data_IF_478389418368
#
_entry.id   IF_478389418368
#
_cell.length_a   1.000
_cell.length_b   1.000
_cell.length_c   1.000
_cell.angle_alpha   90.00
_cell.angle_beta   90.00
_cell.angle_gamma   90.00
#
_symmetry.space_group_name_H-M   'P 1'
#
loop_
_entity.id
_entity.type
_entity.pdbx_description
1 polymer ?
#
# COMPACT_ATOMS: atom_id res chain seq x y z
N UNK A 1 17.49 -7.36 11.75
CA UNK A 1 16.67 -8.32 11.78
C UNK A 1 17.05 -9.87 11.49
N UNK A 2 16.36 -10.57 12.48
CA UNK A 2 17.17 -12.11 11.95
C UNK A 2 16.43 -12.69 11.23
N UNK A 3 16.72 -13.85 10.37
CA UNK A 3 15.81 -14.66 9.59
C UNK A 3 14.77 -15.01 10.18
N UNK A 4 13.68 -15.48 9.57
CA UNK A 4 12.35 -16.15 10.07
C UNK A 4 12.83 -17.45 10.35
N UNK A 5 12.38 -18.19 11.57
CA UNK A 5 12.46 -20.03 11.50
C UNK A 5 12.05 -20.48 10.18
N UNK A 6 10.89 -20.10 10.52
CA UNK A 6 10.05 -20.75 9.03
C UNK A 6 9.55 -19.52 7.78
N UNK A 7 9.08 -19.86 7.15
CA UNK A 7 8.18 -18.84 6.46
C UNK A 7 7.40 -20.04 5.21
N UNK A 8 6.21 -19.95 4.30
CA UNK A 8 5.80 -20.49 3.49
C UNK A 8 5.36 -19.77 2.20
N UNK A 9 5.68 -19.84 1.19
CA UNK A 9 5.24 -19.29 -0.01
C UNK A 9 4.40 -20.05 -1.04
N UNK A 10 3.06 -19.06 -0.78
CA UNK A 10 1.97 -19.86 -2.04
C UNK A 10 1.87 -19.29 -3.17
N UNK A 11 2.20 -20.10 -4.73
CA UNK A 11 2.01 -19.67 -5.85
C UNK A 11 0.88 -20.30 -6.41
N UNK A 12 0.06 -19.33 -7.09
CA UNK A 12 -1.05 -19.68 -7.52
C UNK A 12 -1.20 -19.35 -9.01
N UNK A 13 -1.69 -19.89 -9.67
CA UNK A 13 -2.01 -19.73 -11.07
C UNK A 13 -2.92 -20.90 -11.42
N UNK A 14 -3.74 -20.03 -12.71
CA UNK A 14 -5.20 -21.10 -13.11
C UNK A 14 -4.73 -21.13 -14.42
N UNK A 15 -3.96 -20.92 -15.30
CA UNK A 15 -3.51 -21.30 -16.70
C UNK A 15 -2.80 -22.12 -16.33
N UNK A 16 -3.48 -23.87 -16.84
CA UNK A 16 -2.23 -24.78 -16.45
C UNK A 16 -1.00 -24.46 -17.57
N UNK A 17 -0.62 -23.75 -18.50
CA UNK A 17 0.78 -23.72 -19.07
C UNK A 17 1.14 -22.27 -18.34
N UNK A 18 0.75 -21.34 -18.32
CA UNK A 18 1.51 -20.64 -16.97
C UNK A 18 1.87 -21.01 -15.28
N UNK A 19 0.82 -22.28 -15.38
CA UNK A 19 1.12 -22.82 -13.86
C UNK A 19 2.52 -23.56 -13.61
N UNK A 20 2.17 -24.16 -15.07
CA UNK A 20 3.85 -25.03 -15.34
C UNK A 20 5.16 -24.05 -15.53
N UNK A 21 5.15 -23.18 -16.11
CA UNK A 21 6.43 -22.54 -16.74
C UNK A 21 6.66 -21.61 -14.96
N UNK A 22 5.33 -21.09 -14.41
CA UNK A 22 6.06 -20.73 -13.19
C UNK A 22 6.46 -21.54 -11.97
N UNK A 23 6.27 -22.81 -11.95
CA UNK A 23 6.63 -23.70 -11.39
C UNK A 23 7.86 -24.55 -11.63
N UNK A 24 8.78 -24.13 -12.89
CA UNK A 24 9.79 -24.15 -13.64
C UNK A 24 10.66 -23.27 -12.73
N UNK A 25 10.38 -22.23 -13.18
CA UNK A 25 11.25 -21.00 -12.77
C UNK A 25 11.45 -20.86 -11.57
N UNK A 26 10.38 -21.01 -10.24
CA UNK A 26 10.63 -20.95 -9.12
C UNK A 26 10.94 -21.87 -8.44
N UNK A 27 11.11 -23.09 -8.99
CA UNK A 27 12.21 -24.76 -8.76
C UNK A 27 13.61 -23.86 -9.41
N UNK A 28 13.69 -23.36 -10.35
CA UNK A 28 14.90 -23.18 -10.92
C UNK A 28 15.62 -21.77 -10.18
N UNK A 29 14.59 -20.86 -9.31
CA UNK A 29 15.49 -19.60 -8.86
C UNK A 29 15.67 -20.25 -6.96
N UNK A 30 15.07 -21.21 -6.97
CA UNK A 30 15.29 -22.25 -5.18
C UNK A 30 16.83 -22.80 -5.26
N UNK A 31 16.79 -23.75 -6.62
CA UNK A 31 17.76 -24.24 -6.80
C UNK A 31 18.92 -23.63 -7.13
N UNK A 32 19.03 -22.49 -7.79
CA UNK A 32 20.15 -21.23 -7.81
C UNK A 32 20.73 -20.78 -7.06
N UNK A 33 19.83 -20.49 -5.84
CA UNK A 33 19.68 -19.94 -4.50
C UNK A 33 19.74 -20.55 -3.54
N UNK A 34 20.05 -22.11 -3.62
CA UNK A 34 19.44 -22.73 -2.15
C UNK A 34 20.20 -22.54 -1.16
N UNK A 35 21.26 -21.63 -0.77
CA UNK A 35 22.01 -21.07 0.21
C UNK A 35 21.45 -20.00 1.00
N UNK A 36 20.49 -19.46 0.36
CA UNK A 36 19.41 -18.26 0.42
C UNK A 36 18.22 -18.58 1.35
N UNK A 37 17.62 -19.72 0.58
CA UNK A 37 16.45 -20.43 0.78
C UNK A 37 16.40 -20.97 1.99
N UNK A 38 17.19 -22.09 1.76
CA UNK A 38 17.80 -22.71 3.12
C UNK A 38 16.60 -24.04 3.93
N UNK A 39 16.19 -24.67 4.37
CA UNK A 39 15.37 -25.51 5.06
C UNK A 39 14.05 -24.90 5.72
N UNK A 40 14.04 -23.86 5.79
CA UNK A 40 13.39 -22.64 6.17
C UNK A 40 11.94 -22.41 5.57
N UNK A 41 12.25 -22.15 4.19
CA UNK A 41 11.15 -21.79 3.24
C UNK A 41 10.24 -23.15 2.76
N UNK A 42 8.97 -23.17 2.96
CA UNK A 42 7.89 -24.00 2.76
C UNK A 42 7.86 -23.41 1.50
N UNK A 43 7.68 -23.89 0.41
CA UNK A 43 7.01 -23.94 -1.35
C UNK A 43 5.85 -24.63 -1.36
N UNK A 44 4.93 -23.99 -1.69
CA UNK A 44 3.54 -24.88 -2.58
C UNK A 44 2.87 -24.27 -3.39
N UNK A 45 2.37 -24.63 -4.26
CA UNK A 45 1.64 -24.40 -5.91
C UNK A 45 0.73 -25.29 -5.79
N UNK A 46 -0.55 -24.04 -6.28
CA UNK A 46 -1.87 -24.53 -6.48
C UNK A 46 -2.72 -23.54 -8.03
N UNK A 47 -2.75 -24.77 -8.62
CA UNK A 47 -3.04 -24.46 -10.56
C UNK A 47 -4.99 -24.45 -10.02
N UNK A 48 -4.92 -23.07 -10.27
CA UNK A 48 -6.44 -22.96 -9.07
C UNK A 48 -6.72 -21.34 -9.30
N UNK A 49 -7.77 -20.50 -9.56
CA UNK A 49 -7.98 -19.32 -9.02
C UNK A 49 -7.52 -18.86 -7.81
N UNK A 50 -7.11 -17.62 -7.81
CA UNK A 50 -6.26 -17.24 -6.53
C UNK A 50 -7.79 -16.83 -5.60
N UNK A 51 -8.70 -16.55 -5.94
CA UNK A 51 -10.22 -16.32 -4.95
C UNK A 51 -10.47 -17.76 -4.06
N UNK A 52 -10.31 -19.30 -4.65
CA UNK A 52 -10.46 -20.17 -4.29
C UNK A 52 -9.52 -20.88 -3.32
N UNK A 53 -8.11 -20.43 -3.23
CA UNK A 53 -6.88 -20.25 -2.68
C UNK A 53 -7.12 -19.76 -1.33
N UNK A 54 -7.24 -18.47 -1.70
CA UNK A 54 -7.64 -17.52 -0.62
C UNK A 54 -8.50 -18.00 -0.08
N UNK A 55 -9.97 -17.75 -0.40
CA UNK A 55 -10.85 -18.25 0.82
C UNK A 55 -10.77 -19.90 1.80
N UNK A 56 -9.79 -20.50 0.98
CA UNK A 56 -9.45 -21.94 1.73
C UNK A 56 -8.19 -21.73 2.87
N UNK A 57 -7.67 -20.69 2.77
CA UNK A 57 -6.73 -20.33 3.47
C UNK A 57 -7.07 -19.34 4.76
N UNK A 58 -7.46 -18.50 4.28
CA UNK A 58 -8.52 -17.61 5.31
C UNK A 58 -9.39 -18.87 5.96
N UNK A 59 -10.10 -19.47 5.75
CA UNK A 59 -11.45 -20.97 6.51
C UNK A 59 -10.36 -20.87 7.28
N UNK A 60 -9.64 -22.04 7.05
CA UNK A 60 -8.73 -22.82 7.71
C UNK A 60 -7.76 -22.10 8.59
N UNK A 61 -7.26 -20.55 8.27
CA UNK A 61 -6.20 -20.78 9.30
C UNK A 61 -5.90 -19.18 9.53
N UNK A 62 -7.17 -18.56 9.61
CA UNK A 62 -7.58 -16.81 10.01
C UNK A 62 -7.17 -16.53 10.95
N UNK A 63 -7.36 -17.10 12.05
CA UNK A 63 -7.19 -17.19 13.67
C UNK A 63 -5.53 -17.26 13.55
N UNK A 64 -4.98 -18.61 13.34
CA UNK A 64 -3.69 -18.79 13.16
C UNK A 64 -2.65 -18.37 12.30
N UNK A 65 -3.07 -18.03 11.44
CA UNK A 65 -1.99 -17.24 10.32
C UNK A 65 -0.89 -16.60 11.15
N UNK A 66 0.03 -17.07 10.54
CA UNK A 66 1.35 -16.18 10.92
C UNK A 66 1.43 -14.84 9.98
N UNK A 67 2.09 -13.86 10.05
CA UNK A 67 1.96 -12.52 9.75
C UNK A 67 2.22 -12.73 8.10
N UNK A 68 1.49 -12.54 6.96
CA UNK A 68 0.89 -13.13 5.78
C UNK A 68 0.45 -11.60 4.70
N UNK A 69 1.85 -11.99 3.31
CA UNK A 69 2.07 -10.48 2.52
C UNK A 69 1.15 -11.32 1.04
N UNK A 70 0.03 -10.80 0.50
CA UNK A 70 -1.03 -11.30 -0.46
C UNK A 70 -0.34 -10.34 -1.44
N UNK A 71 0.20 -10.62 -2.62
CA UNK A 71 0.43 -10.72 -4.03
C UNK A 71 -0.44 -10.67 -5.13
N UNK A 72 -1.06 -9.66 -5.47
CA UNK A 72 -2.44 -9.71 -6.28
C UNK A 72 -2.31 -9.18 -7.24
N UNK A 73 -2.26 -10.33 -8.58
CA UNK A 73 -2.14 -9.04 -10.02
C UNK A 73 -2.63 -10.16 -10.73
N UNK A 74 -4.58 -9.92 -11.22
CA UNK A 74 -5.41 -10.03 -11.50
C UNK A 74 -5.08 -9.85 -13.15
N UNK A 75 -5.53 -10.74 -13.78
CA UNK A 75 -5.68 -10.46 -15.30
C UNK A 75 -6.62 -9.42 -15.62
N UNK A 76 -6.27 -8.32 -15.67
CA UNK A 76 -6.81 -7.24 -15.93
C UNK A 76 -7.99 -6.83 -14.85
N UNK A 77 -9.03 -6.68 -14.84
CA UNK A 77 -10.04 -6.19 -13.62
C UNK A 77 -11.28 -7.30 -13.24
N UNK A 78 -11.00 -8.72 -13.35
CA UNK A 78 -11.60 -9.50 -13.05
C UNK A 78 -10.95 -10.69 -12.49
N UNK A 79 -11.80 -11.92 -11.61
CA UNK A 79 -10.93 -12.86 -11.02
C UNK A 79 -10.46 -13.00 -9.58
N UNK A 80 -11.13 -11.71 -9.07
CA UNK A 80 -10.46 -11.77 -7.51
C UNK A 80 -11.61 -9.86 -7.56
N UNK A 81 -12.63 -10.38 -6.34
CA UNK A 81 -14.06 -9.40 -6.25
C UNK A 81 -13.07 -8.80 -4.70
N UNK A 82 -13.25 -7.84 -4.53
CA UNK A 82 -13.46 -7.11 -3.16
C UNK A 82 -13.83 -7.62 -1.92
N UNK A 83 -14.78 -8.56 -1.94
CA UNK A 83 -15.48 -9.20 -0.93
C UNK A 83 -13.55 -10.43 -0.81
N UNK A 84 -13.36 -10.83 -1.46
CA UNK A 84 -11.63 -11.74 -1.17
C UNK A 84 -10.80 -10.82 -0.54
N UNK A 85 -10.40 -9.73 -1.36
CA UNK A 85 -9.68 -8.96 -0.70
C UNK A 85 -9.98 -8.42 1.09
N UNK A 86 -11.33 -8.09 1.03
CA UNK A 86 -11.99 -7.76 2.56
C UNK A 86 -12.06 -8.67 3.45
N UNK A 87 -12.15 -10.03 3.06
CA UNK A 87 -12.02 -11.38 4.02
C UNK A 87 -10.01 -11.26 4.44
N UNK A 88 -9.00 -11.27 3.43
CA UNK A 88 -7.95 -11.22 3.89
C UNK A 88 -7.65 -10.05 4.57
N UNK A 89 -8.35 -8.72 4.58
CA UNK A 89 -7.87 -8.08 5.25
C UNK A 89 -8.01 -7.23 6.66
N UNK A 90 -9.52 -8.38 7.10
CA UNK A 90 -9.90 -8.16 7.98
C UNK A 90 -8.97 -8.83 9.49
N UNK A 91 -8.33 -9.94 8.57
CA UNK A 91 -7.39 -10.74 9.51
C UNK A 91 -6.26 -9.79 9.68
N UNK A 92 -6.05 -8.96 10.98
CA UNK A 92 -4.90 -8.34 11.28
C UNK A 92 -3.42 -8.18 11.06
N UNK A 93 -3.16 -9.03 11.07
CA UNK A 93 -1.98 -9.62 10.66
C UNK A 93 -1.21 -10.18 9.12
N UNK A 94 -2.34 -9.80 8.60
CA UNK A 94 -2.42 -9.41 6.77
C UNK A 94 -1.70 -8.10 6.03
N UNK A 95 -1.27 -8.10 5.23
CA UNK A 95 -1.23 -7.18 4.63
C UNK A 95 -1.69 -7.76 2.65
N UNK A 96 -2.41 -6.63 2.01
CA UNK A 96 -2.46 -6.91 -0.01
C UNK A 96 -1.64 -5.77 -0.23
N UNK A 97 -0.94 -6.58 -1.38
CA UNK A 97 -0.60 -5.66 -2.82
C UNK A 97 -0.96 -6.08 -3.67
N UNK A 98 -1.99 -5.04 -3.89
CA UNK A 98 -2.65 -5.62 -5.08
C UNK A 98 -2.67 -4.30 -6.81
N UNK A 99 -2.70 -5.67 -7.85
CA UNK A 99 -2.61 -4.26 -9.24
C UNK A 99 -4.73 -3.96 -9.41
N UNK A 100 -4.39 -2.68 -9.10
CA UNK A 100 -5.34 -2.20 -9.45
C UNK A 100 -5.19 -1.25 -11.02
N UNK A 101 -5.54 -2.11 -12.17
CA UNK A 101 -6.10 -1.91 -13.58
C UNK A 101 -6.64 -1.11 -14.31
N UNK A 102 -6.56 0.08 -13.39
CA UNK A 102 -7.64 1.63 -13.57
C UNK A 102 -7.33 2.00 -15.03
N UNK A 103 -6.59 1.74 -16.06
CA UNK A 103 -6.69 2.01 -17.43
C UNK A 103 -8.00 1.29 -18.10
N UNK A 104 -7.84 -0.19 -17.31
CA UNK A 104 -8.99 -0.92 -18.30
C UNK A 104 -10.32 -0.66 -17.80
N UNK A 105 -10.24 -0.76 -16.46
CA UNK A 105 -11.44 0.12 -15.65
C UNK A 105 -12.08 0.63 -16.34
N UNK A 106 -11.20 2.14 -16.38
CA UNK A 106 -11.75 3.12 -17.24
C UNK A 106 -12.52 2.99 -18.87
N UNK A 107 -11.69 2.03 -19.36
CA UNK A 107 -11.78 1.89 -20.95
C UNK A 107 -13.35 1.06 -20.81
N UNK A 108 -13.48 0.27 -19.88
CA UNK A 108 -15.02 -0.71 -19.89
C UNK A 108 -15.77 -0.30 -19.00
N UNK A 109 -15.71 1.35 -18.47
CA UNK A 109 -16.59 1.56 -17.25
C UNK A 109 -18.16 1.38 -18.19
N UNK A 110 -17.95 2.49 -18.94
CA UNK A 110 -19.53 2.59 -20.05
C UNK A 110 -19.90 1.22 -20.11
N UNK A 111 -19.72 0.18 -20.12
CA UNK A 111 -19.53 -1.25 -20.96
C UNK A 111 -20.60 -1.88 -20.18
N UNK A 112 -21.93 -2.25 -20.45
CA UNK A 112 -22.75 -3.04 -19.85
C UNK A 112 -22.56 -4.41 -19.74
N UNK A 113 -21.71 -4.91 -20.91
CA UNK A 113 -21.10 -6.37 -20.64
C UNK A 113 -20.41 -6.61 -18.89
N UNK A 114 -19.28 -5.33 -18.95
CA UNK A 114 -18.27 -5.62 -17.78
C UNK A 114 -18.28 -4.75 -16.67
N UNK A 115 -20.04 -4.30 -16.46
CA UNK A 115 -20.69 -4.06 -15.46
C UNK A 115 -20.61 -4.57 -14.10
N UNK A 116 -20.88 -5.75 -14.15
CA UNK A 116 -20.93 -6.84 -13.13
C UNK A 116 -19.57 -6.84 -12.32
N UNK A 117 -18.46 -7.07 -13.40
CA UNK A 117 -17.08 -7.47 -12.66
C UNK A 117 -16.81 -5.78 -12.34
N UNK A 118 -16.78 -4.79 -12.78
CA UNK A 118 -16.43 -3.69 -11.76
C UNK A 118 -17.14 -3.16 -10.88
N UNK A 119 -18.64 -3.14 -10.78
CA UNK A 119 -18.75 -3.51 -9.34
C UNK A 119 -18.76 -4.43 -8.53
N UNK A 120 -18.23 -6.01 -8.61
CA UNK A 120 -17.55 -6.68 -8.07
C UNK A 120 -15.78 -5.74 -7.57
N UNK A 121 -15.12 -5.85 -8.10
CA UNK A 121 -13.74 -5.09 -7.90
C UNK A 121 -14.05 -4.37 -7.28
N UNK A 122 -15.11 -3.40 -7.25
CA UNK A 122 -15.25 -2.28 -6.50
C UNK A 122 -15.94 -2.67 -4.74
N UNK A 123 -16.83 -3.64 -5.08
CA UNK A 123 -17.29 -4.34 -4.07
C UNK A 123 -18.84 -3.64 -3.53
N UNK A 124 -19.21 -2.92 -4.72
CA UNK A 124 -20.67 -2.12 -4.99
C UNK A 124 -21.16 -2.19 -5.90
N UNK A 125 -22.32 -1.64 -5.70
CA UNK A 125 -23.58 -1.68 -7.36
C UNK A 125 -23.63 -0.36 -7.50
N UNK A 126 -23.87 -0.49 -8.93
CA UNK A 126 -24.40 1.56 -9.52
C UNK A 126 -22.88 2.33 -9.23
N UNK A 127 -21.34 1.68 -9.66
CA UNK A 127 -20.39 2.28 -9.74
C UNK A 127 -20.37 3.36 -10.30
N UNK A 128 -21.01 3.75 -10.85
CA UNK A 128 -20.98 4.88 -12.54
C UNK A 128 -21.30 6.39 -11.29
N UNK A 129 -22.99 5.82 -10.60
CA UNK A 129 -23.85 6.74 -10.25
C UNK A 129 -22.96 7.42 -9.13
N UNK A 130 -22.61 6.32 -8.03
CA UNK A 130 -21.90 6.90 -7.02
C UNK A 130 -20.55 7.55 -7.08
N UNK A 131 -19.87 7.23 -8.43
CA UNK A 131 -18.80 7.95 -8.70
C UNK A 131 -18.97 9.50 -9.25
N UNK A 132 -20.11 9.71 -9.69
CA UNK A 132 -20.30 10.49 -10.32
C UNK A 132 -21.10 11.94 -9.24
N UNK A 133 -21.43 11.43 -8.10
CA UNK A 133 -22.26 12.09 -6.73
C UNK A 133 -21.47 12.05 -5.95
N UNK A 134 -19.78 11.22 -5.98
CA UNK A 134 -19.12 11.56 -4.49
C UNK A 134 -17.86 12.16 -5.19
N UNK A 135 -17.68 12.47 -6.73
CA UNK A 135 -16.16 12.92 -7.23
C UNK A 135 -16.45 13.71 -8.47
N UNK A 136 -17.98 14.31 -8.40
CA UNK A 136 -17.99 14.68 -9.96
C UNK A 136 -16.84 15.93 -10.44
N UNK A 137 -15.85 15.99 -9.68
CA UNK A 137 -14.97 17.45 -9.39
C UNK A 137 -12.97 16.56 -10.25
N UNK A 138 -13.42 15.18 -10.09
CA UNK A 138 -12.32 14.14 -10.18
C UNK A 138 -12.20 14.02 -11.21
N UNK A 139 -11.30 14.02 -12.18
CA UNK A 139 -10.59 12.90 -13.47
C UNK A 139 -10.90 11.48 -13.11
N UNK A 140 -11.93 10.79 -14.41
CA UNK A 140 -12.37 9.31 -13.77
C UNK A 140 -11.31 8.49 -12.85
N UNK A 141 -9.95 8.71 -13.37
CA UNK A 141 -9.10 7.59 -12.87
C UNK A 141 -8.89 8.05 -11.61
N UNK A 142 -8.69 9.14 -11.23
CA UNK A 142 -8.79 9.57 -9.76
C UNK A 142 -9.61 9.53 -9.25
N UNK A 143 -10.99 9.54 -9.81
CA UNK A 143 -12.01 9.31 -8.77
C UNK A 143 -12.77 7.52 -8.54
N UNK A 144 -12.01 6.54 -9.48
CA UNK A 144 -11.94 5.49 -9.68
C UNK A 144 -11.15 4.77 -8.29
N UNK A 145 -9.93 5.36 -8.61
CA UNK A 145 -8.64 4.92 -6.72
C UNK A 145 -9.29 5.54 -6.03
N UNK A 146 -9.44 6.56 -6.14
CA UNK A 146 -10.19 7.25 -4.48
C UNK A 146 -11.27 6.58 -3.63
N UNK A 147 -12.56 6.20 -4.66
CA UNK A 147 -13.42 5.52 -4.68
C UNK A 147 -12.96 3.65 -3.70
N UNK A 148 -12.06 2.89 -4.71
CA UNK A 148 -11.48 2.18 -4.57
C UNK A 148 -11.06 1.87 -2.95
N UNK A 149 -10.07 2.99 -2.98
CA UNK A 149 -9.53 3.28 -1.53
C UNK A 149 -10.42 3.71 -0.41
N UNK A 150 -11.33 4.46 -0.71
CA UNK A 150 -12.15 4.67 0.47
C UNK A 150 -13.18 2.86 0.64
N UNK A 151 -13.48 2.85 -0.18
CA UNK A 151 -14.04 1.41 0.00
C UNK A 151 -13.35 0.11 0.88
N UNK A 152 -12.08 0.01 0.51
CA UNK A 152 -10.90 -0.48 1.33
C UNK A 152 -10.93 -0.12 2.97
N UNK A 153 -11.29 1.07 3.23
CA UNK A 153 -11.28 1.23 4.60
C UNK A 153 -12.15 1.47 4.86
N UNK A 154 -13.22 1.85 4.43
CA UNK A 154 -14.81 1.69 5.08
C UNK A 154 -15.51 0.34 5.02
N UNK A 155 -15.21 -0.55 4.25
CA UNK A 155 -16.00 -2.14 4.30
C UNK A 155 -14.93 -2.71 4.72
N UNK A 156 -13.27 -3.09 4.13
CA UNK A 156 -12.65 -4.02 4.74
C UNK A 156 -11.73 -3.42 6.09
N UNK A 157 -11.97 -2.38 6.71
CA UNK A 157 -11.15 -1.60 7.94
C UNK A 157 -9.87 -1.51 7.80
N UNK A 158 -9.24 -1.60 6.58
CA UNK A 158 -8.18 -1.65 6.76
C UNK A 158 -7.15 0.18 6.92
N UNK A 159 -6.45 -0.17 7.81
CA UNK A 159 -5.79 1.34 8.35
C UNK A 159 -5.08 2.67 7.59
N UNK A 160 -4.60 1.52 6.53
CA UNK A 160 -3.41 2.15 5.59
C UNK A 160 -3.27 1.73 4.31
N UNK A 161 -3.82 2.53 3.41
CA UNK A 161 -3.65 2.29 1.88
C UNK A 161 -2.67 3.32 1.15
N UNK A 162 -1.89 2.60 0.31
CA UNK A 162 -0.91 3.63 -0.33
C UNK A 162 -0.78 2.58 -1.65
N UNK A 163 -1.37 3.81 -2.87
CA UNK A 163 -0.71 3.75 -3.82
C UNK A 163 0.05 3.89 -4.56
N UNK A 164 0.50 3.15 -5.68
CA UNK A 164 1.85 3.43 -6.19
C UNK A 164 1.57 3.88 -8.23
N UNK A 165 1.37 4.80 -8.46
CA UNK A 165 1.26 4.56 -9.86
C UNK A 165 2.59 4.43 -11.05
N UNK A 166 2.10 3.40 -11.59
CA UNK A 166 2.73 2.96 -12.57
C UNK A 166 2.21 3.07 -14.32
N UNK A 167 2.97 4.00 -15.10
CA UNK A 167 2.69 4.94 -16.77
C UNK A 167 3.35 3.49 -17.36
N UNK A 168 2.94 3.68 -18.48
CA UNK A 168 3.66 3.04 -19.84
C UNK A 168 4.68 4.10 -19.83
N UNK A 169 6.00 3.55 -20.66
CA UNK A 169 7.03 4.02 -20.55
C UNK A 169 7.03 5.35 -21.81
N UNK A 170 6.58 5.33 -22.55
CA UNK A 170 6.41 6.17 -23.76
C UNK A 170 5.40 7.49 -24.03
N UNK A 171 4.22 7.16 -23.04
CA UNK A 171 3.06 8.18 -23.17
C UNK A 171 2.77 8.92 -21.81
N UNK A 172 3.32 8.43 -20.14
CA UNK A 172 3.01 9.09 -19.40
C UNK A 172 1.80 8.80 -18.56
N UNK A 173 1.08 7.40 -19.95
CA UNK A 173 -0.63 7.13 -19.52
C UNK A 173 -0.42 6.33 -18.09
N UNK A 174 -2.16 6.28 -17.25
CA UNK A 174 -1.49 5.35 -16.43
C UNK A 174 -2.25 3.73 -16.85
N UNK A 175 -0.77 3.27 -16.42
CA UNK A 175 -1.82 1.31 -16.71
C UNK A 175 -2.35 1.07 -15.60
N UNK A 176 -1.94 0.94 -14.18
CA UNK A 176 -2.41 0.76 -12.90
C UNK A 176 -1.88 1.33 -11.80
N UNK A 177 -2.67 1.20 -10.71
CA UNK A 177 -2.10 1.50 -9.50
C UNK A 177 -1.56 0.17 -8.62
N UNK A 178 -0.45 0.21 -8.10
CA UNK A 178 -0.39 -0.99 -7.19
C UNK A 178 -0.72 -0.38 -5.74
N UNK A 179 -1.84 -0.80 -5.11
CA UNK A 179 -2.48 -0.38 -4.12
C UNK A 179 -2.37 -1.48 -2.60
N UNK A 180 -0.73 -0.72 -1.94
CA UNK A 180 -0.80 -2.11 -0.80
C UNK A 180 -1.55 -1.62 0.68
N UNK A 181 -2.46 -2.63 1.16
CA UNK A 181 -3.36 -2.49 2.36
C UNK A 181 -2.51 -3.04 3.47
N UNK A 182 -2.87 -2.33 4.14
CA UNK A 182 -1.90 -3.03 5.71
C UNK A 182 -2.66 -2.10 7.50
N UNK A 183 -2.93 -2.67 8.24
CA UNK A 183 -2.96 -2.79 9.47
C UNK A 183 -1.91 -2.49 10.37
N UNK A 184 -1.03 -2.34 9.97
CA UNK A 184 -0.04 -2.45 10.48
C UNK A 184 1.29 -1.01 10.15
N UNK A 185 1.01 0.43 11.19
CA UNK A 185 2.20 1.45 11.14
C UNK A 185 3.04 1.05 10.45
N UNK A 186 3.82 0.54 10.99
CA UNK A 186 5.44 0.13 10.31
C UNK A 186 5.34 -0.76 9.27
N UNK A 187 4.61 -1.61 8.59
CA UNK A 187 4.01 -1.91 7.24
C UNK A 187 3.61 -0.67 6.00
N UNK A 188 3.09 -0.13 6.70
CA UNK A 188 2.93 1.13 5.61
C UNK A 188 3.78 2.42 5.77
N UNK A 189 4.48 2.41 6.77
CA UNK A 189 6.01 3.19 6.79
C UNK A 189 7.22 2.81 5.90
N UNK A 190 7.45 1.28 6.34
CA UNK A 190 8.10 0.60 4.80
C UNK A 190 7.87 0.42 3.90
N UNK A 191 6.58 0.47 3.10
CA UNK A 191 6.51 0.51 2.23
C UNK A 191 6.07 1.66 1.39
N UNK A 192 5.79 3.28 2.44
CA UNK A 192 6.40 4.17 2.23
C UNK A 192 7.65 4.92 1.12
N UNK A 193 8.99 4.00 2.54
CA UNK A 193 9.92 4.42 2.31
C UNK A 193 10.68 3.49 0.89
N UNK A 194 9.67 2.37 0.80
CA UNK A 194 10.33 1.47 -0.49
C UNK A 194 9.70 2.26 -1.82
N UNK A 195 8.35 2.44 -1.78
CA UNK A 195 7.69 3.79 -2.90
C UNK A 195 8.29 4.71 -2.78
N UNK A 196 8.83 5.61 -1.99
CA UNK A 196 10.06 7.12 -2.17
C UNK A 196 11.16 6.52 -2.87
N UNK A 197 11.77 5.84 -2.86
CA UNK A 197 12.76 5.61 -3.37
C UNK A 197 12.52 5.11 -4.56
N UNK A 198 11.88 3.81 -4.93
CA UNK A 198 11.83 3.44 -6.53
C UNK A 198 10.85 4.46 -6.87
N UNK A 199 10.70 5.48 -6.69
CA UNK A 199 9.66 6.44 -7.33
C UNK A 199 10.11 7.71 -7.37
N UNK A 200 11.49 7.60 -7.02
CA UNK A 200 13.20 8.53 -7.36
C UNK A 200 13.22 8.62 -8.51
N UNK A 201 13.56 6.77 -8.82
CA UNK A 201 13.98 6.35 -10.45
C UNK A 201 13.39 5.82 -11.27
N UNK A 202 12.61 6.93 -12.16
CA UNK A 202 12.09 6.02 -13.78
C UNK A 202 10.41 6.65 -13.70
N UNK A 203 10.02 5.58 -14.36
CA UNK A 203 8.34 5.82 -14.42
C UNK A 203 7.42 5.67 -13.66
N UNK A 204 8.30 5.47 -12.56
CA UNK A 204 7.06 4.95 -11.44
C UNK A 204 6.62 5.83 -10.39
N UNK A 205 5.50 6.90 -10.55
CA UNK A 205 5.33 7.97 -9.78
C UNK A 205 4.78 7.46 -7.89
N UNK A 206 5.40 7.76 -7.03
CA UNK A 206 5.22 7.82 -5.88
C UNK A 206 4.49 8.65 -5.85
N UNK A 207 3.02 9.02 -5.55
CA UNK A 207 1.93 9.79 -5.61
C UNK A 207 1.53 10.31 -4.22
N UNK A 208 2.11 9.68 -2.76
CA UNK A 208 1.74 9.48 -1.54
C UNK A 208 0.28 9.36 -1.49
N UNK A 209 -0.16 9.21 0.03
CA UNK A 209 -1.76 8.55 0.74
C UNK A 209 -2.24 9.62 0.65
N UNK A 210 -2.21 10.87 -0.20
CA UNK A 210 -2.72 12.13 -0.79
C UNK A 210 -3.22 12.11 -1.71
N UNK A 211 -4.68 11.48 -1.95
CA UNK A 211 -5.30 11.89 -3.47
C UNK A 211 -4.85 12.20 -5.04
N UNK A 212 -3.28 11.69 -5.00
CA UNK A 212 -2.85 11.53 -6.05
C UNK A 212 -2.21 12.76 -6.68
N UNK A 213 -2.23 13.78 -5.35
CA UNK A 213 -1.54 15.23 -6.14
C UNK A 213 0.22 15.14 -6.22
N UNK A 214 0.69 14.62 -6.90
CA UNK A 214 2.32 15.10 -7.27
C UNK A 214 3.03 16.51 -6.38
N UNK A 215 3.46 16.77 -5.51
CA UNK A 215 3.88 17.99 -5.27
C UNK A 215 5.25 18.43 -6.30
N UNK A 216 4.82 19.23 -6.90
CA UNK A 216 6.01 19.81 -8.24
C UNK A 216 7.42 20.23 -8.04
N UNK A 217 7.60 20.88 -6.25
CA UNK A 217 9.03 20.76 -5.72
C UNK A 217 9.04 20.08 -4.68
N UNK A 218 10.51 20.02 -4.53
CA UNK A 218 11.38 18.99 -2.86
C UNK A 218 11.32 20.64 -2.33
N UNK A 219 11.22 21.43 -2.23
CA UNK A 219 11.68 22.22 -1.51
C UNK A 219 10.08 23.43 -1.15
N UNK A 220 9.19 23.73 -1.71
CA UNK A 220 8.42 23.94 -1.24
C UNK A 220 7.16 22.92 -0.27
N UNK A 221 7.09 21.78 -1.13
CA UNK A 221 6.89 20.79 0.07
C UNK A 221 7.49 20.39 1.32
N UNK A 222 8.35 20.79 1.87
CA UNK A 222 9.37 20.62 2.65
C UNK A 222 8.91 21.76 3.46
N UNK A 223 8.34 23.17 3.46
CA UNK A 223 8.12 24.36 4.04
C UNK A 223 6.67 24.15 4.41
N UNK A 224 5.85 24.06 3.81
CA UNK A 224 4.35 23.21 3.43
C UNK A 224 4.03 22.30 4.61
N UNK A 225 4.90 20.90 4.73
CA UNK A 225 5.66 20.09 5.46
C UNK A 225 5.39 20.34 7.56
N UNK A 226 6.29 21.29 7.24
CA UNK A 226 6.46 21.85 8.63
C UNK A 226 5.25 22.54 9.16
N UNK A 227 4.90 23.73 8.26
CA UNK A 227 3.50 24.41 8.73
C UNK A 227 2.27 23.14 9.17
N UNK A 228 2.53 22.08 7.85
CA UNK A 228 1.38 20.92 8.34
C UNK A 228 1.70 20.56 9.88
N UNK A 229 2.91 20.45 10.06
CA UNK A 229 3.20 19.27 11.47
C UNK A 229 2.76 20.21 12.43
N UNK A 230 2.80 21.65 12.64
CA UNK A 230 2.36 22.67 13.46
C UNK A 230 1.21 22.52 13.74
N UNK A 231 0.55 22.38 12.50
CA UNK A 231 -0.91 22.81 12.76
C UNK A 231 -1.86 21.37 13.12
N UNK A 232 -1.02 20.71 12.80
CA UNK A 232 -1.63 19.21 13.20
C UNK A 232 -1.72 18.81 14.56
N UNK A 233 -0.63 19.09 15.13
CA UNK A 233 -0.07 19.06 16.31
C UNK A 233 -0.45 19.91 17.59
N UNK A 234 -0.44 21.17 17.15
CA UNK A 234 -0.97 22.17 18.06
C UNK A 234 -1.25 21.90 19.18
N UNK A 235 -0.86 22.26 20.43
CA UNK A 235 -0.79 22.31 21.87
C UNK A 235 -1.05 20.53 22.29
N UNK A 236 -0.14 19.67 21.60
CA UNK A 236 -0.11 18.99 22.07
C UNK A 236 1.34 18.43 21.65
N UNK A 237 1.89 17.52 22.79
CA UNK A 237 2.84 16.69 22.90
C UNK A 237 2.77 15.03 22.63
N UNK A 238 3.66 14.83 22.21
CA UNK A 238 3.59 13.45 21.06
C UNK A 238 4.61 12.79 20.90
N UNK A 239 4.78 11.70 20.77
CA UNK A 239 6.15 10.50 20.62
C UNK A 239 6.66 11.05 19.18
N UNK A 240 8.05 11.50 18.58
CA UNK A 240 8.38 11.03 17.48
C UNK A 240 7.82 9.99 16.55
N UNK A 241 7.64 8.56 17.15
CA UNK A 241 6.86 7.92 16.43
C UNK A 241 5.69 7.85 16.11
N UNK A 242 4.69 8.83 17.13
CA UNK A 242 3.77 9.11 16.60
C UNK A 242 3.04 9.93 15.81
N UNK A 243 4.16 10.78 15.80
CA UNK A 243 4.46 12.36 14.69
C UNK A 243 4.38 11.76 13.81
N UNK A 244 4.61 10.61 13.14
CA UNK A 244 4.87 10.10 11.89
C UNK A 244 3.70 9.17 11.51
N UNK A 245 3.54 8.09 12.55
CA UNK A 245 2.25 6.93 12.37
C UNK A 245 0.75 7.33 12.21
N UNK A 246 0.73 8.81 12.90
CA UNK A 246 -0.57 9.53 12.68
C UNK A 246 -0.84 10.23 11.85
N UNK A 247 0.10 10.85 10.93
CA UNK A 247 0.02 11.64 9.74
C UNK A 247 0.62 10.43 8.14
N UNK A 248 1.16 9.42 8.50
CA UNK A 248 1.37 8.07 7.35
C UNK A 248 0.34 8.53 5.95
N UNK A 249 -0.68 8.55 6.37
CA UNK A 249 -1.66 8.51 5.31
C UNK A 249 -2.44 10.31 4.75
N UNK A 250 -1.52 10.97 5.36
CA UNK A 250 -1.65 12.47 5.12
C UNK A 250 -0.81 13.44 4.43
N UNK A 251 0.40 12.66 4.25
CA UNK A 251 1.80 13.33 3.44
C UNK A 251 2.43 12.76 2.92
N UNK A 252 3.38 12.82 1.44
CA UNK A 252 4.10 12.12 0.90
C UNK A 252 5.30 11.81 1.53
N UNK A 253 5.78 12.46 2.27
CA UNK A 253 7.26 12.44 3.20
C UNK A 253 7.49 11.48 3.80
N UNK A 254 8.84 11.12 3.94
CA UNK A 254 8.77 9.63 4.72
C UNK A 254 9.84 9.97 5.69
N UNK A 255 10.79 9.09 6.88
CA UNK A 255 10.99 9.09 8.09
C UNK A 255 12.60 10.28 8.15
N UNK A 256 13.20 10.15 6.93
CA UNK A 256 14.13 11.14 6.89
C UNK A 256 13.55 13.06 6.89
N UNK A 257 12.65 13.02 6.36
CA UNK A 257 12.17 14.29 6.22
C UNK A 257 11.00 14.94 7.87
N UNK A 258 10.79 13.93 8.17
CA UNK A 258 9.97 13.98 9.49
C UNK A 258 11.49 14.52 10.60
N UNK A 259 12.06 13.57 10.52
CA UNK A 259 13.75 14.11 11.10
C UNK A 259 14.20 14.87 10.87
N UNK A 260 14.46 15.58 9.58
CA UNK A 260 14.97 16.73 9.37
C UNK A 260 13.88 17.74 9.79
N UNK A 261 12.31 17.69 9.58
CA UNK A 261 11.41 18.37 10.03
C UNK A 261 11.69 19.24 11.03
N UNK A 262 11.80 17.96 12.29
CA UNK A 262 11.72 18.52 13.63
C UNK A 262 12.77 19.15 14.16
N UNK A 263 14.17 18.48 13.66
CA UNK A 263 15.25 19.26 13.86
C UNK A 263 15.09 20.81 13.58
N UNK A 264 14.69 21.03 12.20
CA UNK A 264 14.46 22.66 11.91
C UNK A 264 13.68 23.31 12.89
N UNK A 265 12.22 22.89 12.64
CA UNK A 265 11.49 23.30 13.95
C UNK A 265 12.05 23.44 15.62
N UNK A 266 12.33 22.98 16.08
CA UNK A 266 13.44 23.17 17.11
C UNK A 266 15.02 23.85 17.17
N UNK A 267 15.24 23.58 16.22
CA UNK A 267 16.42 25.05 15.65
C UNK A 267 16.01 26.15 15.84
N UNK A 268 14.47 26.20 15.39
CA UNK A 268 13.59 27.54 15.43
C UNK A 268 13.29 28.30 16.61
N UNK A 269 13.15 27.29 17.32
CA UNK A 269 12.48 27.48 18.53
C UNK A 269 10.56 27.20 18.76
N UNK A 270 10.38 26.38 17.64
CA UNK A 270 8.74 26.27 17.49
C UNK A 270 8.30 25.14 17.84
N UNK A 271 9.46 24.35 18.68
CA UNK A 271 8.57 23.46 19.64
C UNK A 271 9.68 22.68 20.13
N UNK A 272 9.67 21.60 21.10
CA UNK A 272 10.83 21.57 22.55
C UNK A 272 10.55 19.98 22.64
N UNK A 273 11.75 19.20 22.52
CA UNK A 273 12.01 18.14 22.21
C UNK A 273 12.72 17.50 23.89
N UNK A 274 11.63 16.79 24.41
CA UNK A 274 12.44 15.88 25.44
C UNK A 274 12.65 14.33 25.47
N UNK A 275 14.15 13.97 25.58
CA UNK A 275 14.24 12.30 25.72
C UNK A 275 15.13 12.02 24.15
N UNK A 276 15.89 13.62 23.82
CA UNK A 276 17.24 13.21 23.08
C UNK A 276 17.85 11.97 23.31
N UNK A 277 18.40 11.51 22.66
CA UNK A 277 19.78 10.10 22.90
C UNK A 277 20.89 10.97 22.92
N UNK A 278 22.11 10.22 22.95
CA UNK A 278 23.12 10.61 22.78
C UNK A 278 23.71 11.28 21.38
N UNK A 279 24.16 12.63 21.59
CA UNK A 279 24.68 13.41 20.47
C UNK A 279 23.80 13.73 19.50
N UNK A 280 22.76 13.87 20.44
CA UNK A 280 21.42 14.54 19.85
C UNK A 280 20.09 13.31 19.03
N UNK A 281 20.67 12.50 18.90
CA UNK A 281 19.51 11.54 18.19
C UNK A 281 18.13 11.36 18.50
N UNK A 282 17.37 11.42 18.12
CA UNK A 282 15.49 11.11 18.04
C UNK A 282 15.23 9.89 17.97
N UNK A 283 15.16 9.69 19.40
CA UNK A 283 14.61 8.21 19.46
C UNK A 283 13.27 8.00 19.52
N UNK A 284 12.12 7.04 19.26
CA UNK A 284 10.93 6.54 18.58
C UNK A 284 10.00 7.15 20.21
N UNK A 285 10.54 7.20 21.31
CA UNK A 285 10.01 7.34 22.14
C UNK A 285 10.14 9.08 23.17
N UNK A 286 11.27 9.91 22.05
CA UNK A 286 11.47 11.54 22.58
C UNK A 286 10.01 11.94 22.52
N UNK A 287 9.65 12.87 23.00
CA UNK A 287 8.49 13.20 23.48
C UNK A 287 8.68 15.20 22.26
N UNK A 288 8.01 15.22 21.89
CA UNK A 288 7.66 16.62 21.12
C UNK A 288 6.63 17.06 21.45
N UNK A 289 6.93 18.95 21.71
CA UNK A 289 5.88 19.57 22.03
C UNK A 289 5.87 20.54 21.16
N UNK A 290 4.44 20.89 20.63
CA UNK A 290 4.23 21.89 19.54
C UNK A 290 3.22 22.63 20.18
N UNK A 291 3.77 23.90 20.36
CA UNK A 291 2.77 24.86 21.05
C UNK A 291 1.34 25.06 20.55
#
# INVERSE_FOLDING_TARGET
MGRPKEASCIFIEKNDSNFQNLRVEIDKEIKNASQRYDSWLDVKFYNDEFANVASRIMDEYSERLAPSFFFIDPSGFSGVSFEVIKNILSTKKTEVFITFMVRDVNRFFESSTHRISIEELCGMDNVQVILQNQYPNLPREQALLKLYRNQLHESADVKYTLPFRVNADDKLQTIYYLVHGTNSPKGCELMKEIMYKTGTEGSFGYLGPAEGQMSLTRFEGLSKFIEFLLFRFSGRTVSYQNVRYETLMDTEFVRKHYHDAILELEGEDKIQIAGKGPRGGLPENALITFP
#
